data_IF_480039122884
#
_entry.id   IF_480039122884
#
_cell.length_a   1.000
_cell.length_b   1.000
_cell.length_c   1.000
_cell.angle_alpha   90.00
_cell.angle_beta   90.00
_cell.angle_gamma   90.00
#
_symmetry.space_group_name_H-M   'P 1'
#
loop_
_entity.id
_entity.type
_entity.pdbx_description
1 polymer ?
#
# COMPACT_ATOMS: atom_id res chain seq x y z
N UNK A 1 7.69 -46.31 100.24
CA UNK A 1 6.77 -47.38 99.76
C UNK A 1 5.62 -46.39 99.11
N UNK A 2 5.76 -46.14 98.10
CA UNK A 2 4.88 -45.46 97.44
C UNK A 2 4.98 -45.71 95.54
N UNK A 3 5.05 -46.58 95.31
CA UNK A 3 4.90 -46.92 93.70
C UNK A 3 4.00 -46.06 92.88
N UNK A 4 4.45 -45.28 92.04
CA UNK A 4 3.67 -44.29 90.70
C UNK A 4 3.70 -45.22 89.76
N UNK A 5 2.27 -45.04 89.52
CA UNK A 5 1.84 -45.77 88.39
C UNK A 5 2.48 -44.95 86.95
N UNK A 6 2.82 -46.05 85.94
CA UNK A 6 3.57 -45.27 84.47
C UNK A 6 1.96 -45.59 83.49
N UNK A 7 1.08 -44.49 82.93
CA UNK A 7 0.54 -44.65 81.53
C UNK A 7 1.02 -44.75 80.62
N UNK A 8 0.38 -45.66 80.21
CA UNK A 8 1.23 -45.61 78.00
C UNK A 8 0.20 -44.12 78.06
N UNK A 9 0.43 -43.75 76.98
CA UNK A 9 -0.24 -42.88 75.64
C UNK A 9 -1.12 -44.18 74.67
N UNK A 10 -1.85 -44.21 74.78
CA UNK A 10 -2.07 -44.92 73.06
C UNK A 10 -2.08 -44.19 71.57
N UNK A 11 -0.96 -45.09 70.88
CA UNK A 11 -0.64 -44.54 69.67
C UNK A 11 -2.00 -44.74 69.09
N UNK A 12 -1.90 -43.77 68.00
CA UNK A 12 -3.06 -43.58 67.04
C UNK A 12 -2.61 -44.47 65.76
N UNK A 13 -3.83 -45.09 64.91
CA UNK A 13 -3.45 -46.09 64.07
C UNK A 13 -3.26 -45.46 62.53
N UNK A 14 -2.09 -45.67 62.50
CA UNK A 14 -1.57 -45.39 60.64
C UNK A 14 -2.49 -46.10 59.80
N UNK A 15 -3.73 -45.25 59.21
CA UNK A 15 -4.09 -46.09 58.45
C UNK A 15 -4.88 -44.86 57.42
N UNK A 16 -5.20 -43.72 57.25
CA UNK A 16 -5.51 -42.96 56.32
C UNK A 16 -5.03 -41.72 56.01
N UNK A 17 -3.96 -42.12 55.06
CA UNK A 17 -3.17 -41.42 54.03
C UNK A 17 -2.79 -41.83 52.64
N UNK A 18 -4.27 -42.40 51.79
CA UNK A 18 -3.56 -43.13 50.86
C UNK A 18 -5.44 -42.86 50.10
N UNK A 19 -5.93 -41.65 50.02
CA UNK A 19 -7.16 -41.30 49.11
C UNK A 19 -7.67 -39.86 48.59
N UNK A 20 -5.94 -39.33 48.70
CA UNK A 20 -6.01 -37.47 48.32
C UNK A 20 -5.36 -37.47 47.29
N UNK A 21 -4.71 -38.41 46.66
CA UNK A 21 -3.63 -38.28 45.44
C UNK A 21 -3.67 -38.57 44.34
N UNK A 22 -5.56 -39.18 43.88
CA UNK A 22 -5.56 -39.90 42.63
C UNK A 22 -7.04 -39.42 41.96
N UNK A 23 -7.58 -37.70 42.54
CA UNK A 23 -8.41 -37.10 41.98
C UNK A 23 -7.61 -35.89 41.22
N UNK A 24 -6.72 -35.80 41.32
CA UNK A 24 -5.78 -34.78 40.88
C UNK A 24 -5.26 -34.55 39.80
N UNK A 25 -5.24 -35.99 38.95
CA UNK A 25 -4.73 -35.99 37.92
C UNK A 25 -5.69 -36.11 36.57
N UNK A 26 -6.75 -35.72 36.69
CA UNK A 26 -7.75 -35.86 35.37
C UNK A 26 -8.03 -34.77 35.26
N UNK A 27 -7.33 -33.65 33.95
CA UNK A 27 -8.49 -32.83 33.20
C UNK A 27 -7.63 -31.61 33.78
N UNK A 28 -6.20 -31.52 33.55
CA UNK A 28 -5.44 -30.24 32.83
C UNK A 28 -4.98 -30.68 31.83
N UNK A 29 -6.03 -31.10 30.80
CA UNK A 29 -5.82 -31.31 29.25
C UNK A 29 -5.54 -29.17 29.33
N UNK A 30 -4.20 -29.33 28.81
CA UNK A 30 -3.46 -27.84 28.52
C UNK A 30 -4.28 -27.88 27.11
N UNK A 31 -5.39 -26.91 27.10
CA UNK A 31 -5.74 -26.46 25.96
C UNK A 31 -4.59 -25.48 25.39
N UNK A 32 -3.21 -26.08 24.98
CA UNK A 32 -2.69 -25.19 23.62
C UNK A 32 -3.60 -24.96 23.02
N UNK A 33 -3.95 -23.60 22.84
CA UNK A 33 -5.04 -22.95 21.38
C UNK A 33 -3.55 -22.69 21.03
N UNK A 34 -2.88 -23.66 20.50
CA UNK A 34 -1.61 -22.96 19.20
C UNK A 34 -2.95 -22.17 18.48
N UNK A 35 -3.16 -20.78 18.76
CA UNK A 35 -3.37 -19.61 17.58
C UNK A 35 -2.56 -19.85 16.81
N UNK A 36 -2.69 -20.58 15.62
CA UNK A 36 -2.06 -20.09 14.00
C UNK A 36 -3.03 -18.61 13.94
N UNK A 37 -1.21 -17.79 14.17
CA UNK A 37 -1.68 -16.00 13.89
C UNK A 37 -2.15 -16.06 12.76
N UNK A 38 -2.89 -15.42 12.13
CA UNK A 38 -3.42 -15.15 11.19
C UNK A 38 -2.12 -14.71 10.40
N UNK A 39 -0.74 -15.25 9.39
CA UNK A 39 0.05 -14.77 8.89
C UNK A 39 -0.41 -14.23 7.65
N UNK A 40 -0.31 -12.86 7.57
CA UNK A 40 0.27 -12.12 6.16
C UNK A 40 1.77 -12.49 5.32
N UNK A 41 1.35 -12.59 4.02
CA UNK A 41 2.19 -12.45 3.35
C UNK A 41 2.90 -10.74 3.72
N UNK A 42 4.87 -10.85 3.59
CA UNK A 42 5.54 -9.70 3.85
C UNK A 42 6.45 -9.70 2.54
N UNK A 43 6.54 -8.41 2.42
CA UNK A 43 7.72 -8.23 1.23
C UNK A 43 8.57 -7.12 1.80
N UNK A 44 9.91 -7.09 1.83
CA UNK A 44 11.21 -6.50 3.28
C UNK A 44 11.60 -5.61 2.07
N UNK A 45 11.36 -4.47 2.39
CA UNK A 45 12.21 -2.66 1.45
C UNK A 45 12.77 -2.01 2.55
N UNK A 46 13.41 -1.05 2.40
CA UNK A 46 13.96 0.17 3.17
C UNK A 46 12.65 1.11 3.56
N UNK A 47 13.05 2.07 4.64
CA UNK A 47 11.66 2.48 5.04
C UNK A 47 12.13 3.93 3.70
N UNK A 48 11.07 4.48 3.42
CA UNK A 48 10.94 5.80 2.98
C UNK A 48 11.69 6.99 3.47
N UNK A 49 12.50 7.97 2.91
CA UNK A 49 13.23 8.80 3.23
C UNK A 49 12.95 10.07 2.83
N UNK A 50 11.53 10.11 2.60
CA UNK A 50 10.58 11.03 2.56
C UNK A 50 9.51 11.12 1.23
N UNK A 51 8.13 12.15 1.23
CA UNK A 51 7.52 12.29 -0.01
C UNK A 51 7.80 13.36 -0.87
N UNK A 52 7.48 13.40 -2.01
CA UNK A 52 7.54 14.30 -2.75
C UNK A 52 5.86 14.46 -3.97
N UNK A 53 5.85 15.16 -4.23
CA UNK A 53 4.44 15.35 -5.31
C UNK A 53 4.87 14.50 -6.21
N UNK A 54 4.00 13.77 -6.76
CA UNK A 54 3.75 12.70 -7.73
C UNK A 54 4.08 13.46 -9.08
N UNK A 55 3.75 14.25 -9.30
CA UNK A 55 3.45 15.03 -10.94
C UNK A 55 4.57 16.33 -10.21
N UNK A 56 5.33 16.95 -11.61
CA UNK A 56 6.04 17.96 -11.35
C UNK A 56 6.96 18.04 -10.48
N UNK A 57 7.60 16.49 -10.06
CA UNK A 57 8.07 16.12 -8.76
C UNK A 57 9.67 17.16 -8.91
N UNK A 58 10.27 17.39 -7.63
CA UNK A 58 9.56 16.95 -6.36
C UNK A 58 8.06 17.70 -5.87
N UNK A 59 8.00 19.18 -6.69
CA UNK A 59 7.09 20.40 -5.96
C UNK A 59 5.67 20.69 -6.65
N UNK A 60 5.59 19.66 -7.48
CA UNK A 60 4.34 19.80 -8.43
C UNK A 60 4.71 20.86 -9.30
N UNK A 61 5.54 21.33 -9.75
CA UNK A 61 5.94 22.18 -10.96
C UNK A 61 5.22 22.23 -12.17
N UNK A 62 4.50 23.32 -12.97
CA UNK A 62 3.28 22.84 -13.99
C UNK A 62 2.38 22.41 -13.68
N UNK A 63 1.97 22.37 -12.20
CA UNK A 63 0.70 21.52 -12.21
C UNK A 63 0.35 22.34 -10.78
N UNK A 64 -0.89 21.95 -10.85
CA UNK A 64 -2.07 23.05 -9.61
C UNK A 64 -3.00 21.52 -8.92
N UNK A 65 -3.50 21.73 -7.51
CA UNK A 65 -4.04 20.83 -6.74
C UNK A 65 -5.89 21.62 -7.83
N UNK A 66 -6.56 21.02 -8.52
CA UNK A 66 -7.48 21.25 -9.05
C UNK A 66 -9.29 21.00 -7.83
N UNK A 67 -8.87 19.67 -7.24
CA UNK A 67 -9.69 19.32 -6.26
C UNK A 67 -8.80 18.90 -4.92
N UNK A 68 -9.65 19.63 -3.81
CA UNK A 68 -8.71 19.37 -2.49
C UNK A 68 -9.32 18.09 -1.98
N UNK A 69 -9.08 17.15 -0.67
CA UNK A 69 -9.47 16.53 0.59
C UNK A 69 -11.05 17.11 1.25
N UNK A 70 -11.87 16.22 1.01
CA UNK A 70 -12.81 16.48 2.36
C UNK A 70 -13.49 15.40 2.74
N UNK A 71 -13.82 15.27 4.10
CA UNK A 71 -14.40 13.95 4.56
C UNK A 71 -16.33 13.58 3.97
N UNK A 72 -16.16 12.41 4.15
CA UNK A 72 -17.20 12.12 3.02
C UNK A 72 -17.87 12.72 1.50
N UNK A 73 -16.84 12.77 1.09
CA UNK A 73 -16.46 13.07 -0.17
C UNK A 73 -15.83 13.02 -1.20
N UNK A 74 -14.59 13.56 -1.03
CA UNK A 74 -13.44 13.72 -2.20
C UNK A 74 -12.41 13.00 -1.50
N UNK A 75 -11.80 11.67 -1.36
CA UNK A 75 -10.82 11.09 -0.48
C UNK A 75 -9.11 11.41 -0.89
N UNK A 76 -9.16 12.16 -1.30
CA UNK A 76 -7.63 12.66 -2.21
C UNK A 76 -7.74 13.88 -2.64
N UNK A 77 -6.94 14.21 -3.72
CA UNK A 77 -6.72 15.44 -4.68
C UNK A 77 -6.67 15.26 -5.66
N UNK A 78 -7.25 16.07 -6.48
CA UNK A 78 -7.04 15.84 -8.36
C UNK A 78 -6.09 16.51 -8.29
N UNK A 79 -5.21 16.43 -9.31
CA UNK A 79 -4.11 17.23 -9.70
C UNK A 79 -4.08 17.58 -11.35
N UNK A 80 -3.92 18.85 -12.08
CA UNK A 80 -3.99 18.96 -13.19
C UNK A 80 -3.11 19.62 -13.57
N UNK A 81 -2.38 19.47 -15.07
CA UNK A 81 -1.64 20.02 -15.77
C UNK A 81 -2.05 21.36 -16.25
N UNK A 82 -1.10 23.00 -15.89
CA UNK A 82 -1.39 23.89 -15.94
C UNK A 82 -1.63 24.45 -17.82
N UNK A 83 -1.71 23.36 -18.58
CA UNK A 83 -1.47 23.68 -19.85
C UNK A 83 -3.25 23.83 -20.83
N UNK A 84 -3.61 23.16 -19.75
CA UNK A 84 -5.52 23.61 -20.16
C UNK A 84 -5.97 22.54 -20.59
N UNK A 85 -7.71 22.01 -20.64
CA UNK A 85 -8.26 20.53 -21.15
C UNK A 85 -7.41 19.27 -20.66
N UNK A 86 -7.15 18.69 -21.14
CA UNK A 86 -6.57 17.41 -21.59
C UNK A 86 -5.03 17.48 -22.23
N UNK A 87 -4.59 18.85 -22.13
CA UNK A 87 -3.36 19.18 -22.49
C UNK A 87 -2.07 17.48 -21.03
N UNK A 88 -2.61 17.12 -19.96
CA UNK A 88 -1.81 16.31 -19.43
C UNK A 88 -1.79 15.10 -19.13
N UNK A 89 -3.04 14.69 -20.50
CA UNK A 89 -2.78 13.25 -21.21
C UNK A 89 -1.60 12.95 -21.00
N UNK A 90 -1.34 11.84 -20.75
CA UNK A 90 -0.17 10.66 -20.53
C UNK A 90 0.96 11.38 -19.74
N UNK A 91 0.80 12.55 -19.35
CA UNK A 91 1.97 12.93 -18.34
C UNK A 91 2.35 11.89 -16.94
N UNK A 92 3.67 12.02 -16.79
CA UNK A 92 4.43 10.95 -15.89
C UNK A 92 4.15 11.07 -14.48
N UNK A 93 3.45 10.29 -13.93
CA UNK A 93 2.61 10.01 -12.69
C UNK A 93 4.02 9.42 -11.83
N UNK A 94 4.49 9.86 -10.92
CA UNK A 94 5.35 9.01 -10.23
C UNK A 94 5.31 8.86 -8.25
N UNK A 95 6.30 7.67 -8.15
CA UNK A 95 5.62 7.52 -6.97
C UNK A 95 6.17 8.24 -5.59
N UNK A 96 5.25 9.06 -4.83
CA UNK A 96 5.41 9.89 -3.81
C UNK A 96 6.66 9.04 -2.61
N UNK A 97 7.18 8.18 -2.43
CA UNK A 97 8.18 7.89 -1.56
C UNK A 97 8.52 6.41 -1.91
N UNK A 98 9.16 5.90 -0.49
CA UNK A 98 9.48 4.35 -1.59
C UNK A 98 8.71 3.16 -1.04
N UNK A 99 8.68 2.47 -1.60
CA UNK A 99 7.42 1.47 -0.83
C UNK A 99 7.26 -0.05 -1.84
N UNK A 100 5.86 -0.63 -1.67
CA UNK A 100 6.09 -1.66 -2.08
C UNK A 100 4.43 -1.66 -2.83
N UNK A 101 4.42 -2.59 -3.95
CA UNK A 101 3.24 -1.93 -5.18
C UNK A 101 2.36 -2.73 -4.37
N UNK A 102 0.87 -2.59 -4.27
CA UNK A 102 0.35 -3.70 -3.25
C UNK A 102 -1.37 -3.76 -4.28
N UNK A 103 -1.27 -2.82 -5.24
CA UNK A 103 -2.19 -3.03 -6.30
C UNK A 103 -1.59 -2.65 -7.68
N UNK A 104 -2.01 -2.84 -8.77
CA UNK A 104 -2.00 -2.58 -10.29
C UNK A 104 -2.85 -3.05 -10.91
N UNK A 105 -4.17 -2.72 -11.51
CA UNK A 105 -5.15 -3.57 -11.67
C UNK A 105 -5.93 -2.17 -12.63
N UNK A 106 -6.45 -2.60 -13.56
CA UNK A 106 -7.78 -2.06 -14.42
C UNK A 106 -8.90 -2.29 -13.25
N UNK A 107 -9.27 -1.03 -12.21
CA UNK A 107 -10.27 -1.99 -11.21
C UNK A 107 -11.66 -1.38 -12.49
N UNK A 108 -11.83 -0.28 -13.66
CA UNK A 108 -12.75 -0.31 -14.47
C UNK A 108 -13.38 0.73 -13.81
N UNK A 109 -14.89 1.00 -14.44
CA UNK A 109 -16.30 1.44 -13.78
C UNK A 109 -15.67 2.64 -13.25
N UNK A 110 -15.55 3.40 -12.47
CA UNK A 110 -15.54 5.47 -11.85
C UNK A 110 -13.92 5.24 -11.91
N UNK A 111 -12.87 3.91 -12.04
CA UNK A 111 -11.63 4.24 -11.56
C UNK A 111 -10.26 4.17 -13.01
N UNK A 112 -10.87 3.49 -13.48
CA UNK A 112 -9.82 2.91 -14.15
C UNK A 112 -8.97 1.99 -13.94
N UNK A 113 -7.60 2.31 -14.57
CA UNK A 113 -6.02 1.94 -14.03
C UNK A 113 -5.87 2.29 -12.65
N UNK A 114 -5.38 1.77 -11.82
CA UNK A 114 -5.05 2.31 -10.46
C UNK A 114 -3.94 1.65 -9.91
N UNK A 115 -3.23 2.20 -9.17
CA UNK A 115 -1.48 1.54 -8.41
C UNK A 115 -1.74 1.99 -7.50
N UNK A 116 -1.65 0.74 -5.93
CA UNK A 116 -1.66 1.29 -4.90
C UNK A 116 -0.03 1.01 -4.20
N UNK A 117 0.17 2.15 -3.69
CA UNK A 117 2.11 1.60 -3.33
C UNK A 117 1.78 1.84 -1.43
N UNK A 118 2.76 0.66 -0.90
CA UNK A 118 2.26 0.93 0.50
C UNK A 118 3.60 1.54 1.18
N UNK A 119 3.82 2.25 1.69
CA UNK A 119 5.25 3.35 2.65
C UNK A 119 4.98 2.59 3.96
N UNK A 120 6.32 1.77 4.20
CA UNK A 120 6.82 2.21 5.52
C UNK A 120 7.71 3.78 5.43
N UNK A 121 6.99 3.77 7.06
CA UNK A 121 8.35 5.33 6.88
C UNK A 121 8.68 5.29 8.62
N UNK A 122 9.54 6.32 8.88
CA UNK A 122 9.70 6.55 10.27
C UNK A 122 9.37 7.61 10.35
N UNK A 123 8.18 8.25 11.46
CA UNK A 123 7.62 9.19 12.02
C UNK A 123 8.68 9.93 12.85
N UNK A 124 8.43 11.65 12.78
CA UNK A 124 9.40 11.96 14.06
C UNK A 124 9.54 11.78 15.39
N UNK A 125 7.99 11.17 15.77
CA UNK A 125 8.24 10.45 17.47
C UNK A 125 9.51 9.22 17.34
N UNK A 126 9.55 8.24 15.97
CA UNK A 126 10.67 7.40 15.83
C UNK A 126 9.98 6.11 15.51
N UNK A 127 8.71 6.36 15.92
CA UNK A 127 7.75 5.46 15.46
C UNK A 127 7.83 5.21 13.93
N UNK A 128 7.54 3.66 13.96
CA UNK A 128 7.66 3.26 12.31
C UNK A 128 5.94 3.08 12.00
N UNK A 129 5.82 3.80 10.93
CA UNK A 129 3.83 3.94 10.32
C UNK A 129 4.45 3.50 9.11
N UNK A 130 2.76 2.94 8.83
CA UNK A 130 2.75 2.31 7.43
C UNK A 130 1.30 3.10 6.69
N UNK A 131 1.50 3.81 5.38
CA UNK A 131 0.57 4.59 4.78
C UNK A 131 0.54 4.10 3.26
N UNK A 132 -0.57 3.95 2.34
CA UNK A 132 -1.01 3.29 1.33
C UNK A 132 -1.17 4.84 0.61
N UNK A 133 -0.36 5.12 -0.56
CA UNK A 133 -1.01 5.84 -1.74
C UNK A 133 -1.34 5.44 -2.54
N UNK A 134 -2.61 6.00 -3.18
CA UNK A 134 -3.35 5.68 -4.31
C UNK A 134 -3.32 6.36 -5.46
N UNK A 135 -3.05 6.45 -6.43
CA UNK A 135 -2.86 6.80 -7.53
C UNK A 135 -3.97 6.26 -9.19
N UNK A 136 -5.44 7.18 -9.09
CA UNK A 136 -6.31 6.53 -9.83
C UNK A 136 -6.25 7.24 -11.13
N UNK A 137 -7.58 6.69 -12.02
CA UNK A 137 -7.63 7.32 -13.18
C UNK A 137 -6.30 7.40 -14.58
N UNK A 138 -5.45 6.44 -14.14
CA UNK A 138 -4.25 6.62 -14.87
C UNK A 138 -4.50 5.58 -16.22
N UNK A 139 -3.79 6.63 -17.75
CA UNK A 139 -3.72 6.17 -18.82
C UNK A 139 -2.97 4.63 -18.75
N UNK A 140 -1.71 4.76 -18.25
CA UNK A 140 -0.31 3.43 -18.15
C UNK A 140 -0.40 2.90 -16.71
N UNK A 141 -0.40 2.20 -16.35
CA UNK A 141 0.62 1.29 -15.50
C UNK A 141 1.71 0.70 -15.86
N UNK A 142 2.79 1.46 -14.94
CA UNK A 142 4.06 1.13 -15.29
C UNK A 142 4.63 -0.09 -14.00
N UNK A 143 4.24 -0.43 -13.47
CA UNK A 143 4.47 -0.80 -12.32
C UNK A 143 3.92 -2.32 -11.96
N UNK A 144 4.07 -3.33 -11.06
CA UNK A 144 3.55 -4.24 -10.72
C UNK A 144 3.35 -5.12 -9.65
N UNK A 145 2.13 -5.65 -9.10
CA UNK A 145 2.15 -6.24 -7.55
C UNK A 145 3.22 -6.76 -7.37
N UNK A 146 3.99 -6.17 -5.64
CA UNK A 146 4.48 -7.07 -5.08
C UNK A 146 6.70 -6.15 -5.74
N UNK A 147 5.76 -5.16 -6.91
CA UNK A 147 7.17 -4.52 -7.06
C UNK A 147 7.89 -3.71 -5.59
N UNK A 148 8.81 -3.48 -5.34
CA UNK A 148 9.69 -2.42 -4.48
C UNK A 148 9.71 -1.20 -5.47
N UNK A 149 9.75 0.20 -4.93
CA UNK A 149 9.60 1.13 -5.94
C UNK A 149 10.12 2.31 -5.04
N UNK A 150 10.94 2.68 -5.55
CA UNK A 150 12.25 3.87 -5.22
C UNK A 150 11.01 5.20 -5.36
N UNK A 151 11.08 6.46 -4.08
CA UNK A 151 10.55 7.83 -4.96
C UNK A 151 10.94 8.05 -5.57
N UNK A 152 10.21 8.93 -6.47
CA UNK A 152 10.00 9.66 -7.70
C UNK A 152 10.70 8.39 -8.82
N UNK A 153 10.16 7.18 -8.69
CA UNK A 153 10.38 6.35 -9.60
C UNK A 153 9.07 6.67 -10.47
N UNK A 154 8.81 6.45 -11.67
CA UNK A 154 7.73 6.35 -12.68
C UNK A 154 7.05 5.02 -12.73
N UNK A 155 5.35 5.37 -12.19
CA UNK A 155 4.39 4.33 -11.90
C UNK A 155 3.40 4.21 -12.96
N UNK A 156 3.26 5.16 -13.85
CA UNK A 156 2.04 5.53 -14.37
C UNK A 156 2.22 6.62 -15.17
N UNK A 157 1.26 6.69 -15.94
CA UNK A 157 0.74 8.08 -16.81
C UNK A 157 -0.46 8.70 -16.47
N UNK A 158 -0.75 9.69 -16.67
CA UNK A 158 -2.07 10.87 -16.48
C UNK A 158 -3.26 10.05 -17.27
N UNK A 159 -4.29 10.31 -16.90
CA UNK A 159 -4.97 9.79 -17.55
C UNK A 159 -6.70 10.21 -17.27
N UNK A 160 -7.59 10.18 -17.83
CA UNK A 160 -9.46 10.50 -17.65
C UNK A 160 -10.08 8.80 -17.57
N UNK A 161 -10.04 7.75 -17.15
CA UNK A 161 -10.52 6.56 -17.58
C UNK A 161 -11.43 6.56 -18.68
N UNK A 162 -10.63 6.61 -20.16
CA UNK A 162 -11.47 6.27 -21.00
C UNK A 162 -12.13 7.44 -21.48
N UNK A 163 -11.96 8.94 -20.73
CA UNK A 163 -13.16 10.22 -20.86
C UNK A 163 -14.27 10.23 -20.42
N UNK A 164 -14.14 9.11 -19.40
CA UNK A 164 -15.24 9.31 -18.53
C UNK A 164 -15.02 10.81 -17.16
N UNK A 165 -13.83 11.14 -17.51
CA UNK A 165 -13.54 12.46 -16.45
C UNK A 165 -12.62 12.77 -17.23
N UNK A 166 -12.70 14.52 -17.21
CA UNK A 166 -11.29 15.43 -17.67
C UNK A 166 -9.83 15.24 -17.53
N UNK A 167 -8.81 14.63 -17.79
CA UNK A 167 -7.84 14.41 -17.25
C UNK A 167 -7.26 14.56 -16.20
N UNK A 168 -6.75 14.29 -14.90
CA UNK A 168 -5.78 14.54 -14.18
C UNK A 168 -5.57 13.56 -13.32
N UNK A 169 -4.70 13.24 -12.48
CA UNK A 169 -4.49 11.88 -11.11
C UNK A 169 -5.21 12.36 -10.16
N UNK A 170 -5.81 11.42 -9.75
CA UNK A 170 -6.36 11.24 -8.27
C UNK A 170 -5.78 10.90 -7.70
N UNK A 171 -5.26 11.46 -6.65
CA UNK A 171 -4.41 10.79 -5.31
C UNK A 171 -5.06 11.16 -4.06
N UNK A 172 -4.92 9.53 -3.76
CA UNK A 172 -4.82 9.28 -1.89
C UNK A 172 -3.76 9.24 -1.32
N UNK A 173 -3.97 9.42 0.08
CA UNK A 173 -2.64 9.04 1.20
C UNK A 173 -3.98 8.50 2.38
N UNK A 174 -3.33 7.10 2.17
CA UNK A 174 -4.57 6.43 3.85
C UNK A 174 -3.61 5.69 4.48
N UNK A 175 -4.60 5.92 6.08
CA UNK A 175 -3.65 5.27 7.07
C UNK A 175 -4.04 4.15 7.22
N UNK A 176 -5.32 3.52 6.91
CA UNK A 176 -5.69 1.82 6.78
C UNK A 176 -5.72 1.34 5.76
N UNK A 177 -4.78 0.17 5.86
CA UNK A 177 -4.20 -0.16 5.15
C UNK A 177 -5.05 -1.69 4.51
N UNK A 178 -6.35 -1.80 5.26
CA UNK A 178 -7.08 -2.86 4.69
C UNK A 178 -8.38 -2.20 3.70
N UNK A 179 -8.33 -1.21 3.79
CA UNK A 179 -9.44 0.06 2.85
C UNK A 179 -9.04 -0.90 1.14
N UNK A 180 -8.12 -1.11 0.79
CA UNK A 180 -8.05 -1.29 -0.97
C UNK A 180 -8.64 -0.72 -1.56
N UNK A 181 -9.49 -0.85 -2.90
CA UNK A 181 -10.40 -0.84 -3.25
C UNK A 181 -11.55 -0.50 -2.60
N UNK A 182 -11.99 -1.24 -1.62
CA UNK A 182 -13.51 -1.09 -0.72
C UNK A 182 -13.67 0.39 -0.37
N UNK A 183 -13.41 1.38 -0.30
CA UNK A 183 -13.69 2.33 0.05
C UNK A 183 -14.74 3.09 1.08
N UNK A 184 -16.13 2.56 0.08
CA UNK A 184 -17.31 2.84 0.62
C UNK A 184 -17.79 1.89 2.14
N UNK A 185 -16.75 0.84 2.91
CA UNK A 185 -17.00 -0.12 3.37
C UNK A 185 -16.33 1.12 4.79
N UNK A 186 -15.48 1.70 5.04
CA UNK A 186 -14.63 2.76 5.86
C UNK A 186 -14.94 3.89 5.95
N UNK A 187 -14.81 4.37 7.47
CA UNK A 187 -15.50 5.81 7.45
C UNK A 187 -14.46 6.55 6.41
N UNK A 188 -15.47 7.57 5.74
CA UNK A 188 -14.86 8.68 4.47
C UNK A 188 -13.92 9.38 5.32
N UNK A 189 -13.38 9.59 6.15
CA UNK A 189 -12.81 10.56 6.74
C UNK A 189 -11.16 11.12 7.31
N UNK A 190 -10.89 11.66 8.03
CA UNK A 190 -9.53 11.91 8.72
C UNK A 190 -9.03 10.71 9.80
N UNK A 191 -10.13 9.88 9.70
CA UNK A 191 -9.64 8.84 10.57
C UNK A 191 -9.09 7.61 9.70
N UNK A 192 -9.37 7.15 8.73
CA UNK A 192 -8.95 6.73 7.99
C UNK A 192 -7.62 7.15 6.63
N UNK A 193 -7.83 8.97 6.25
CA UNK A 193 -7.47 9.33 4.98
C UNK A 193 -6.61 10.43 6.20
N UNK A 194 -5.25 11.12 5.21
CA UNK A 194 -4.86 12.16 5.17
C UNK A 194 -5.55 13.12 3.95
N UNK A 195 -4.88 14.48 4.03
CA UNK A 195 -4.43 15.09 2.98
C UNK A 195 -3.58 15.21 2.37
N UNK A 196 -3.52 14.68 1.01
CA UNK A 196 -1.85 14.33 0.60
C UNK A 196 -0.77 15.60 0.62
N UNK A 197 -1.32 16.19 0.16
CA UNK A 197 -0.77 17.84 0.26
C UNK A 197 0.02 17.64 1.47
N UNK A 198 -0.79 18.05 2.88
CA UNK A 198 -0.32 18.34 4.03
C UNK A 198 0.38 17.11 4.50
N UNK A 199 0.04 16.05 4.45
CA UNK A 199 1.16 14.39 4.51
C UNK A 199 2.46 15.07 3.61
N UNK A 200 2.98 15.10 1.96
CA UNK A 200 3.92 15.37 1.42
C UNK A 200 4.88 16.21 2.32
N UNK A 201 4.04 17.85 2.65
CA UNK A 201 5.07 18.56 2.88
C UNK A 201 5.43 18.38 4.37
N UNK A 202 4.43 17.89 4.79
CA UNK A 202 4.97 17.32 6.68
C UNK A 202 6.05 16.28 6.60
N UNK A 203 6.32 15.78 5.65
CA UNK A 203 7.42 14.31 5.73
C UNK A 203 8.69 14.19 4.53
N UNK A 204 8.08 15.34 4.31
CA UNK A 204 9.56 15.76 2.57
C UNK A 204 11.16 15.34 3.19
N UNK A 205 11.55 14.88 4.02
CA UNK A 205 12.63 13.86 4.64
C UNK A 205 12.73 13.87 6.00
N UNK A 206 12.86 12.10 6.11
CA UNK A 206 12.69 11.52 6.86
C UNK A 206 13.81 10.49 7.60
N UNK A 207 14.23 10.03 8.74
CA UNK A 207 15.12 9.52 8.95
C UNK A 207 15.16 8.17 8.33
N UNK A 208 16.12 7.46 7.98
CA UNK A 208 16.31 6.18 7.36
C UNK A 208 17.54 5.14 7.88
N UNK A 209 17.40 4.54 7.76
CA UNK A 209 19.24 3.04 8.06
C UNK A 209 19.10 1.82 6.78
N UNK A 210 19.51 1.29 6.81
CA UNK A 210 19.98 0.58 5.72
C UNK A 210 19.00 -0.80 5.75
N UNK A 211 18.73 -0.89 7.31
CA UNK A 211 17.38 -2.45 7.46
C UNK A 211 16.43 -2.38 6.75
N UNK A 212 15.99 -3.00 6.46
CA UNK A 212 14.62 -4.00 5.68
C UNK A 212 13.42 -4.05 6.61
N UNK A 213 12.94 -3.48 6.21
CA UNK A 213 11.31 -4.01 6.97
C UNK A 213 10.14 -4.82 6.55
N UNK A 214 9.76 -5.44 7.22
CA UNK A 214 8.28 -6.34 6.40
C UNK A 214 7.61 -5.18 6.36
N UNK A 215 6.76 -5.14 5.17
CA UNK A 215 5.60 -4.40 4.78
C UNK A 215 4.74 -5.55 4.67
N UNK A 216 3.70 -5.64 4.99
CA UNK A 216 2.47 -6.22 5.22
C UNK A 216 1.74 -6.36 3.52
N UNK A 217 1.63 -7.77 3.08
CA UNK A 217 0.56 -7.25 1.42
C UNK A 217 -0.62 -8.23 1.56
N UNK A 218 -1.61 -8.01 0.86
CA UNK A 218 -2.73 -8.92 0.96
C UNK A 218 -3.45 -8.70 2.14
N UNK A 219 -3.55 -7.28 2.41
CA UNK A 219 -4.25 -6.92 3.64
C UNK A 219 -5.30 -6.28 3.64
N UNK A 220 -6.49 -6.17 2.30
CA UNK A 220 -7.14 -5.66 2.13
C UNK A 220 -8.07 -7.18 1.45
N UNK A 221 -9.74 -6.67 0.89
CA UNK A 221 -10.32 -7.68 0.22
C UNK A 221 -10.14 -7.17 -1.13
N UNK A 222 -10.70 -8.21 -2.25
CA UNK A 222 -11.10 -8.06 -4.16
C UNK A 222 -11.76 -6.59 -3.75
N UNK A 223 -11.90 -6.13 -4.87
CA UNK A 223 -12.88 -4.95 -5.04
C UNK A 223 -14.69 -5.19 -4.99
N UNK A 224 -15.58 -5.26 -4.22
CA UNK A 224 -16.99 -5.41 -3.80
C UNK A 224 -16.74 -6.80 -2.78
N UNK A 225 -15.19 -7.28 -2.13
CA UNK A 225 -15.38 -8.31 -1.20
C UNK A 225 -15.26 -7.83 0.25
N UNK A 226 -15.67 -9.04 1.18
CA UNK A 226 -15.28 -8.54 2.39
C UNK A 226 -14.22 -9.05 2.95
N UNK A 227 -13.73 -8.55 4.01
CA UNK A 227 -12.65 -8.58 4.74
C UNK A 227 -12.39 -10.22 5.54
N UNK A 228 -11.74 -10.82 5.58
CA UNK A 228 -11.53 -11.98 6.54
C UNK A 228 -11.07 -11.23 7.61
N UNK A 229 -10.98 -12.25 8.62
CA UNK A 229 -10.64 -11.91 10.09
C UNK A 229 -9.74 -11.27 10.61
N UNK A 230 -8.51 -11.71 9.54
CA UNK A 230 -6.98 -11.65 9.32
C UNK A 230 -6.93 -9.58 8.84
N UNK A 231 -7.38 -9.67 7.95
CA UNK A 231 -7.97 -8.20 7.14
C UNK A 231 -8.66 -7.14 8.12
N UNK A 232 -9.82 -7.51 8.83
CA UNK A 232 -10.63 -7.00 9.88
C UNK A 232 -9.22 -6.30 11.37
N UNK A 233 -8.56 -7.38 11.70
CA UNK A 233 -7.49 -7.39 12.51
C UNK A 233 -6.39 -6.23 11.90
N UNK A 234 -6.11 -5.74 10.56
CA UNK A 234 -4.92 -5.25 9.61
C UNK A 234 -5.75 -3.63 10.30
N UNK A 235 -7.14 -3.83 9.76
CA UNK A 235 -7.78 -2.66 10.21
C UNK A 235 -8.27 -1.54 10.99
N UNK A 236 -7.75 -2.63 12.06
CA UNK A 236 -8.63 -2.46 13.78
C UNK A 236 -7.00 -1.59 14.49
N UNK A 237 -5.73 -2.44 13.64
CA UNK A 237 -4.43 -1.89 14.28
C UNK A 237 -4.06 -0.41 13.81
N UNK A 238 -4.38 0.00 12.22
CA UNK A 238 -3.45 0.37 11.29
C UNK A 238 -4.57 1.72 11.50
N UNK A 239 -5.89 1.90 12.07
CA UNK A 239 -6.85 3.07 12.07
C UNK A 239 -7.45 2.93 12.90
N UNK A 240 -7.73 4.29 14.13
CA UNK A 240 -9.02 4.41 15.40
C UNK A 240 -10.10 3.98 14.96
N UNK A 241 -10.55 3.80 13.51
CA UNK A 241 -11.90 4.23 13.41
C UNK A 241 -12.49 1.88 12.68
N UNK A 242 -13.46 2.19 13.24
CA UNK A 242 -14.01 1.04 13.12
C UNK A 242 -14.95 1.12 11.89
N UNK A 243 -14.17 -0.30 11.31
CA UNK A 243 -14.80 -1.26 10.09
C UNK A 243 -16.37 -0.64 10.26
N UNK A 244 -16.98 -0.23 9.31
CA UNK A 244 -18.22 -0.09 9.39
C UNK A 244 -19.02 -0.58 7.95
N UNK A 245 -18.95 -2.06 8.09
CA UNK A 245 -20.04 -2.97 7.70
C UNK A 245 -20.80 -4.34 9.12
N UNK A 246 -21.62 -4.51 8.56
CA UNK A 246 -23.11 -5.16 9.56
C UNK A 246 -22.51 -6.44 9.47
N UNK A 247 -21.50 -7.46 10.26
CA UNK A 247 -21.22 -8.50 10.51
C UNK A 247 -22.89 -9.26 10.57
N UNK A 248 -23.37 -9.93 10.53
CA UNK A 248 -24.57 -10.91 10.16
C UNK A 248 -24.17 -11.69 11.65
N UNK A 249 -24.34 -11.36 12.94
CA UNK A 249 -24.10 -12.00 14.41
C UNK A 249 -22.39 -11.93 15.02
N UNK A 250 -22.38 -10.84 15.14
CA UNK A 250 -21.75 -11.05 16.50
C UNK A 250 -22.40 -11.91 17.52
N UNK A 251 -22.25 -12.67 18.31
CA UNK A 251 -22.70 -13.71 19.26
C UNK A 251 -22.30 -13.07 20.39
N UNK A 252 -22.65 -12.16 20.76
CA UNK A 252 -22.21 -11.42 21.98
C UNK A 252 -21.98 -12.83 23.50
N UNK A 253 -20.68 -12.49 24.00
CA UNK A 253 -20.34 -13.16 25.06
C UNK A 253 -18.98 -14.30 25.02
N UNK A 254 -17.77 -14.05 24.50
CA UNK A 254 -16.68 -14.43 24.89
C UNK A 254 -15.71 -13.56 25.48
N UNK A 255 -15.16 -13.45 26.53
CA UNK A 255 -14.09 -12.82 26.70
C UNK A 255 -12.76 -12.72 25.98
N UNK A 256 -12.64 -11.20 25.90
CA UNK A 256 -10.85 -11.40 24.83
C UNK A 256 -9.85 -12.13 25.30
N UNK A 257 -9.20 -12.45 24.60
CA UNK A 257 -7.72 -13.10 25.46
C UNK A 257 -7.26 -12.65 24.35
N UNK A 258 -6.65 -11.19 24.43
CA UNK A 258 -5.55 -10.25 23.90
C UNK A 258 -4.39 -10.85 24.20
N UNK A 259 -3.54 -12.09 23.34
CA UNK A 259 -2.83 -12.39 23.02
C UNK A 259 -1.74 -11.04 22.54
N UNK A 260 -1.28 -9.90 23.46
CA UNK A 260 -0.66 -9.09 22.90
C UNK A 260 0.77 -9.05 24.07
N UNK A 261 1.99 -9.31 23.54
CA UNK A 261 3.28 -9.13 23.57
C UNK A 261 3.79 -7.49 23.24
N UNK A 262 3.78 -6.32 24.54
CA UNK A 262 4.48 -5.29 24.31
C UNK A 262 5.85 -5.77 24.07
N UNK A 263 5.94 -4.93 22.14
CA UNK A 263 7.80 -4.70 22.13
C UNK A 263 7.35 -2.79 22.24
N UNK A 264 8.59 -1.96 22.94
CA UNK A 264 8.23 -0.61 22.90
C UNK A 264 8.05 0.20 21.72
N UNK A 265 7.31 1.41 21.42
CA UNK A 265 6.62 2.39 20.71
C UNK A 265 6.61 1.82 19.73
N UNK A 266 5.41 1.23 18.62
CA UNK A 266 4.81 1.31 17.42
C UNK A 266 5.22 1.04 16.03
N UNK A 267 4.88 0.41 15.26
CA UNK A 267 3.21 -0.01 14.97
C UNK A 267 2.81 -1.27 15.13
N UNK A 268 1.53 -1.45 15.79
CA UNK A 268 1.16 -2.48 15.86
C UNK A 268 1.08 -3.52 14.85
N UNK A 269 1.91 -4.38 13.81
CA UNK A 269 1.48 -5.31 13.09
C UNK A 269 2.00 -6.21 13.31
N UNK A 270 0.98 -7.68 13.21
CA UNK A 270 1.51 -9.06 13.84
C UNK A 270 2.27 -9.65 12.32
N UNK A 271 3.76 -9.34 13.32
CA UNK A 271 5.01 -10.45 12.43
C UNK A 271 5.65 -11.28 13.32
N UNK A 272 4.98 -12.45 13.09
CA UNK A 272 5.38 -13.81 13.90
C UNK A 272 6.73 -14.34 12.80
N UNK A 273 7.77 -14.17 13.17
CA UNK A 273 8.74 -15.88 13.11
C UNK A 273 8.71 -16.15 11.89
N UNK A 274 9.45 -16.16 10.54
CA UNK A 274 9.86 -16.97 9.73
C UNK A 274 11.27 -17.39 10.35
N UNK A 275 11.61 -18.51 10.95
CA UNK A 275 12.61 -19.40 11.24
C UNK A 275 13.30 -19.73 9.84
N UNK A 276 14.62 -18.97 9.57
CA UNK A 276 15.69 -19.42 8.65
C UNK A 276 15.73 -20.64 8.45
N UNK A 277 15.50 -21.28 7.12
CA UNK A 277 16.76 -22.41 6.70
C UNK A 277 16.51 -23.69 7.25
N UNK A 278 16.53 -24.76 6.23
CA UNK A 278 18.25 -25.63 6.06
C UNK A 278 18.53 -25.34 4.76
N UNK A 279 19.93 -25.41 4.52
CA UNK A 279 20.72 -25.36 3.56
C UNK A 279 20.46 -26.04 2.25
N UNK A 280 20.58 -25.52 1.03
CA UNK A 280 20.78 -26.09 -0.42
C UNK A 280 22.40 -25.95 -0.27
N UNK A 281 22.85 -27.65 -0.53
CA UNK A 281 24.07 -27.48 -0.61
C UNK A 281 24.20 -27.33 -2.19
N UNK A 282 25.58 -26.45 -2.06
CA UNK A 282 26.64 -26.50 -3.35
C UNK A 282 28.08 -27.19 -3.29
N UNK A 283 28.67 -27.89 -4.09
CA UNK A 283 29.40 -27.08 -5.18
C UNK A 283 29.15 -28.54 -5.97
N UNK A 284 29.53 -28.08 -7.49
CA UNK A 284 30.35 -28.48 -8.55
C UNK A 284 30.61 -27.75 -9.67
N UNK A 285 31.94 -26.97 -9.69
CA UNK A 285 32.73 -26.36 -10.41
C UNK A 285 33.52 -27.27 -11.53
N UNK A 286 33.96 -26.65 -12.60
CA UNK A 286 34.13 -27.30 -14.41
C UNK A 286 34.63 -28.72 -14.65
N UNK A 287 35.24 -28.92 -15.92
CA UNK A 287 36.20 -28.54 -16.89
C UNK A 287 36.24 -27.54 -17.43
N UNK A 288 37.76 -26.97 -17.69
CA UNK A 288 38.24 -26.25 -18.83
C UNK A 288 38.56 -26.61 -20.06
N UNK A 289 38.66 -25.83 -21.49
CA UNK A 289 39.92 -26.27 -22.10
C UNK A 289 39.49 -25.25 -23.05
N UNK A 290 41.07 -24.38 -23.83
CA UNK A 290 41.39 -23.46 -24.80
C UNK A 290 41.81 -24.42 -25.93
N UNK A 291 42.87 -23.54 -26.78
CA UNK A 291 42.50 -22.16 -27.72
C UNK A 291 42.61 -21.98 -29.41
N UNK A 292 42.16 -20.96 -29.72
CA UNK A 292 42.47 -21.06 -31.06
C UNK A 292 42.96 -19.46 -31.25
N UNK A 293 44.06 -19.55 -31.87
CA UNK A 293 45.12 -18.61 -32.40
C UNK A 293 44.60 -17.92 -34.19
N UNK A 294 44.79 -16.95 -33.95
CA UNK A 294 45.54 -16.15 -35.03
C UNK A 294 44.69 -14.84 -34.90
N UNK A 295 45.68 -13.70 -35.12
CA UNK A 295 47.06 -13.11 -35.95
C UNK A 295 46.52 -11.57 -36.48
N UNK A 296 47.18 -10.74 -36.47
CA UNK A 296 46.82 -9.94 -37.11
C UNK A 296 46.78 -8.25 -36.89
N UNK A 297 47.95 -7.33 -36.66
CA UNK A 297 48.45 -6.24 -36.50
C UNK A 297 47.81 -5.51 -37.65
N UNK A 298 47.44 -3.94 -36.85
CA UNK A 298 48.15 -2.74 -37.56
C UNK A 298 47.07 -1.43 -37.60
N UNK A 299 47.76 -0.27 -36.51
CA UNK A 299 47.63 1.20 -37.22
C UNK A 299 45.60 1.66 -37.04
N UNK A 300 45.50 2.55 -36.55
CA UNK A 300 45.74 4.36 -36.24
C UNK A 300 44.55 4.32 -37.86
N UNK A 301 43.84 4.79 -37.65
CA UNK A 301 43.41 6.66 -38.49
C UNK A 301 41.84 6.81 -37.71
N UNK A 302 42.35 7.88 -37.36
CA UNK A 302 40.86 8.86 -37.05
C UNK A 302 40.23 9.26 -38.10
N UNK A 303 38.77 9.46 -38.95
CA UNK A 303 38.44 10.74 -39.24
C UNK A 303 37.54 11.62 -38.66
N UNK A 304 38.12 12.38 -38.57
CA UNK A 304 36.76 13.86 -38.04
C UNK A 304 35.79 14.11 -38.92
N UNK A 305 34.46 14.35 -38.87
CA UNK A 305 33.29 14.95 -39.65
C UNK A 305 32.64 14.22 -39.55
N UNK A 306 31.38 14.87 -39.40
CA UNK A 306 30.59 16.18 -39.55
C UNK A 306 28.94 16.38 -38.56
N UNK A 307 29.05 17.27 -38.59
CA UNK A 307 27.76 17.66 -37.45
C UNK A 307 26.25 17.38 -38.52
N UNK A 308 25.71 17.09 -38.05
CA UNK A 308 23.51 16.77 -38.58
C UNK A 308 23.36 17.76 -39.16
N UNK A 309 22.69 18.30 -40.21
CA UNK A 309 21.88 19.40 -40.72
C UNK A 309 20.80 19.67 -39.80
N UNK A 310 20.48 21.04 -39.89
CA UNK A 310 19.05 21.46 -39.09
C UNK A 310 17.80 20.95 -39.73
N UNK A 311 16.82 20.48 -38.85
CA UNK A 311 15.46 19.85 -39.53
C UNK A 311 14.44 20.93 -40.73
N UNK A 312 13.56 20.61 -40.89
CA UNK A 312 13.33 21.17 -42.02
C UNK A 312 11.70 21.85 -41.26
N UNK A 313 11.88 23.36 -41.80
CA UNK A 313 10.64 23.83 -41.17
C UNK A 313 9.03 23.33 -41.27
N UNK A 314 7.80 23.58 -40.65
CA UNK A 314 6.72 23.19 -41.03
C UNK A 314 5.87 23.87 -42.29
N UNK A 315 5.25 22.48 -43.32
CA UNK A 315 4.48 23.03 -44.03
C UNK A 315 3.15 23.20 -43.57
N UNK A 316 2.72 24.35 -43.85
CA UNK A 316 1.34 25.16 -43.53
C UNK A 316 0.15 24.90 -44.02
N UNK A 317 -1.08 24.60 -43.27
CA UNK A 317 -2.67 25.28 -43.36
C UNK A 317 -3.31 24.17 -44.43
N UNK A 318 -3.93 23.51 -43.85
CA UNK A 318 -5.82 23.67 -44.07
C UNK A 318 -6.20 22.64 -42.93
N UNK A 319 -6.73 22.90 -42.18
CA UNK A 319 -7.82 22.76 -41.30
C UNK A 319 -8.58 23.00 -40.30
N UNK A 320 -7.69 24.48 -40.03
CA UNK A 320 -7.64 25.36 -38.41
C UNK A 320 -9.58 26.27 -38.96
N UNK A 321 -9.71 26.23 -40.45
CA UNK A 321 -11.29 26.95 -40.98
C UNK A 321 -12.53 26.56 -40.96
N UNK A 322 -12.19 25.54 -40.83
CA UNK A 322 -14.26 24.48 -40.56
C UNK A 322 -14.47 24.74 -39.09
N UNK A 323 -13.78 24.55 -38.46
CA UNK A 323 -14.22 24.24 -36.56
C UNK A 323 -14.81 26.17 -36.27
N UNK A 324 -13.99 27.06 -36.81
CA UNK A 324 -14.67 28.14 -36.13
C UNK A 324 -15.65 28.61 -36.98
N UNK A 325 -15.38 28.49 -38.22
CA UNK A 325 -17.29 28.91 -39.05
C UNK A 325 -18.36 27.84 -38.52
N UNK A 326 -18.60 26.90 -37.85
CA UNK A 326 -18.98 26.04 -37.43
C UNK A 326 -19.72 26.53 -35.87
N UNK A 327 -18.40 26.78 -35.27
CA UNK A 327 -19.38 27.89 -34.07
C UNK A 327 -19.90 28.73 -33.88
N UNK A 328 -19.44 29.51 -34.99
CA UNK A 328 -20.18 30.87 -35.20
C UNK A 328 -21.40 31.30 -35.41
N UNK A 329 -21.77 29.82 -36.53
CA UNK A 329 -23.23 29.87 -36.91
C UNK A 329 -24.34 29.34 -35.59
N UNK A 330 -23.42 29.26 -34.44
CA UNK A 330 -24.63 28.77 -33.24
C UNK A 330 -24.88 29.99 -32.17
N UNK A 331 -24.41 31.17 -32.62
CA UNK A 331 -24.32 32.12 -31.88
C UNK A 331 -24.60 33.38 -31.81
N UNK A 332 -25.91 33.31 -33.33
CA UNK A 332 -26.86 34.47 -33.53
C UNK A 332 -28.69 34.56 -32.83
N UNK A 333 -29.11 34.46 -32.03
CA UNK A 333 -30.22 34.28 -31.60
C UNK A 333 -29.94 33.79 -30.43
N UNK A 334 -29.67 34.08 -29.11
CA UNK A 334 -29.62 33.77 -28.17
C UNK A 334 -31.02 33.53 -27.20
N UNK A 335 -31.39 32.34 -27.35
CA UNK A 335 -32.51 31.70 -26.55
C UNK A 335 -32.11 30.06 -26.07
N UNK A 336 -32.17 29.50 -25.15
CA UNK A 336 -31.76 28.34 -24.28
C UNK A 336 -33.50 27.43 -24.47
N UNK A 337 -33.37 26.55 -24.88
CA UNK A 337 -34.53 25.35 -24.81
C UNK A 337 -33.98 24.15 -24.25
N UNK A 338 -34.75 24.00 -22.96
CA UNK A 338 -34.33 22.36 -22.37
C UNK A 338 -34.96 21.56 -23.45
N UNK A 339 -33.57 20.92 -23.91
CA UNK A 339 -34.00 19.40 -24.46
C UNK A 339 -34.18 17.91 -24.08
N UNK A 340 -35.51 18.02 -23.89
CA UNK A 340 -36.00 16.48 -23.84
C UNK A 340 -35.56 15.35 -24.47
N UNK A 341 -35.55 14.18 -23.49
CA UNK A 341 -35.18 12.90 -24.21
C UNK A 341 -35.16 12.76 -25.48
N UNK A 342 -34.02 11.96 -26.40
CA UNK A 342 -34.19 11.25 -27.40
C UNK A 342 -33.83 9.69 -27.20
N UNK A 343 -34.16 8.48 -27.03
CA UNK A 343 -34.23 6.90 -26.91
C UNK A 343 -33.45 7.02 -28.74
N UNK A 344 -32.34 6.43 -28.57
CA UNK A 344 -31.88 4.97 -29.34
C UNK A 344 -30.51 4.84 -29.15
#
# INVERSE_FOLDING_TARGET
MLRRFSRPTPALPRSAALSLLQVALTVCLWWSTTSAGLAFNTIRCQLADGFDFPVGKPEADGYYKARGFWPNGHLGEDWNGRGGGDSDLGDPIYCIGRGVVVLSEDVRVGWGNVVIIRHAYREITGKIEMVDSLYGHLYQRNVKVGQVVERGQLVGTMGGNNGMYPVHLHLEVRKNLAIGMNRSSFARDYSNYHSPTAFINAHRRLSVDMRKYDVPVDTFAPYGGELTEAQEQVSRSTSPSTYTHKSPSARAGQPDSSGVIRTGRGLRIPVVGGTARPAVTAPVTPPSTPPGSTGGTAASTIPSGSAPPPAPAPAGGAEKSDFWSRLKGKLKDGQVTPGVEEKK
#
